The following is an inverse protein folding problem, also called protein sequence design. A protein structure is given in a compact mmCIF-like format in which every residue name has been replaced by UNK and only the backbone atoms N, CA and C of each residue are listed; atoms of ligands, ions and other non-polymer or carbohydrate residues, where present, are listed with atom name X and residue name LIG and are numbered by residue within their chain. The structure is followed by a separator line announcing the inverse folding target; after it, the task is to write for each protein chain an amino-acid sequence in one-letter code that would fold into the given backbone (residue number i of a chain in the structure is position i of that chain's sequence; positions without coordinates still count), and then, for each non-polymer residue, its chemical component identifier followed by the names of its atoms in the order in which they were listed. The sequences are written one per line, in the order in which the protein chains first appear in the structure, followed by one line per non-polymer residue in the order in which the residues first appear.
data_IF_391834366969
#
_entry.id   IF_391834366969
#
_cell.length_a   1.000
_cell.length_b   1.000
_cell.length_c   1.000
_cell.angle_alpha   90.00
_cell.angle_beta   90.00
_cell.angle_gamma   90.00
#
_symmetry.space_group_name_H-M   'P 1'
#
loop_
_entity.id
_entity.type
_entity.pdbx_description
1 polymer ?
#
# COMPACT_ATOMS: atom_id res chain seq x y z
N UNK A 1 17.41 37.44 8.76
CA UNK A 1 16.95 36.27 7.15
C UNK A 1 17.96 35.01 7.56
N UNK A 2 17.27 34.31 7.62
CA UNK A 2 18.12 32.80 8.17
C UNK A 2 17.75 32.24 6.70
N UNK A 3 18.31 32.36 5.98
CA UNK A 3 18.19 31.44 4.83
C UNK A 3 17.95 29.52 4.81
N UNK A 4 17.26 28.83 5.02
CA UNK A 4 17.13 27.59 4.35
C UNK A 4 17.59 27.49 3.37
N UNK A 5 19.02 26.41 3.64
CA UNK A 5 19.31 25.39 2.79
C UNK A 5 18.31 24.82 2.07
N UNK A 6 18.56 24.27 0.85
CA UNK A 6 17.44 23.47 0.09
C UNK A 6 17.69 22.01 -0.29
N UNK A 7 17.04 21.32 0.09
CA UNK A 7 17.00 19.59 0.40
C UNK A 7 17.90 19.28 -0.76
N UNK A 8 18.96 18.49 -0.96
CA UNK A 8 19.55 17.76 -0.87
C UNK A 8 19.59 16.01 -1.37
N UNK A 9 19.61 15.72 -2.60
CA UNK A 9 19.41 14.54 -2.55
C UNK A 9 20.64 13.52 -3.25
N UNK A 10 20.90 12.78 -2.50
CA UNK A 10 22.00 11.44 -3.10
C UNK A 10 21.76 9.95 -3.77
N UNK A 11 21.95 9.13 -4.60
CA UNK A 11 21.68 8.32 -5.06
C UNK A 11 22.83 7.11 -5.05
N UNK A 12 22.38 5.93 -4.57
CA UNK A 12 23.37 4.69 -4.68
C UNK A 12 22.80 3.92 -5.99
N UNK A 13 23.77 3.85 -6.66
CA UNK A 13 23.33 2.10 -7.27
C UNK A 13 24.18 1.16 -7.32
N UNK A 14 23.36 -0.33 -7.66
CA UNK A 14 24.28 -1.46 -7.90
C UNK A 14 25.26 -1.53 -9.01
N UNK A 15 25.83 -2.58 -9.07
CA UNK A 15 26.64 -3.12 -9.71
C UNK A 15 26.29 -2.95 -11.08
N UNK A 16 24.79 -2.97 -11.56
CA UNK A 16 24.06 -3.08 -13.02
C UNK A 16 23.65 -1.65 -12.74
N UNK A 17 23.96 -0.87 -12.39
CA UNK A 17 23.35 1.34 -12.56
C UNK A 17 22.21 1.11 -12.31
N UNK A 18 21.19 -0.05 -11.68
CA UNK A 18 20.29 0.11 -11.15
C UNK A 18 19.74 0.92 -9.88
N UNK A 19 19.26 1.81 -9.66
CA UNK A 19 18.63 2.32 -8.05
C UNK A 19 18.60 1.62 -7.28
N UNK A 20 19.50 1.89 -6.22
CA UNK A 20 19.60 1.24 -4.79
C UNK A 20 19.06 1.65 -3.87
N UNK A 21 19.48 2.84 -3.51
CA UNK A 21 18.64 3.48 -2.78
C UNK A 21 18.73 5.15 -3.21
N UNK A 22 17.79 5.93 -2.62
CA UNK A 22 17.70 7.67 -2.60
C UNK A 22 18.00 8.15 -1.25
N UNK A 23 19.18 9.00 -0.86
CA UNK A 23 18.67 10.03 0.20
C UNK A 23 18.25 11.12 0.35
N UNK A 24 17.19 11.61 0.80
CA UNK A 24 16.94 13.45 1.08
C UNK A 24 17.24 13.71 2.13
N UNK A 25 17.70 15.06 2.11
CA UNK A 25 18.58 15.33 3.52
C UNK A 25 17.32 17.04 3.17
N UNK A 26 16.49 16.98 4.40
CA UNK A 26 15.63 17.97 4.38
C UNK A 26 15.83 19.11 5.02
N UNK A 27 16.40 19.11 5.99
CA UNK A 27 16.96 20.73 6.91
C UNK A 27 18.56 20.43 7.44
N UNK A 28 19.40 21.05 7.38
CA UNK A 28 20.57 21.51 8.10
C UNK A 28 20.62 22.76 9.09
N UNK A 29 19.46 23.42 9.20
CA UNK A 29 19.95 24.87 9.86
C UNK A 29 19.45 24.90 11.37
N UNK A 30 20.25 24.93 12.46
CA UNK A 30 20.53 25.01 13.82
C UNK A 30 20.53 23.18 14.15
N UNK A 31 21.22 22.49 13.56
CA UNK A 31 22.23 21.51 14.47
C UNK A 31 20.92 20.03 14.32
N UNK A 32 19.57 20.41 14.14
CA UNK A 32 19.02 19.63 13.93
C UNK A 32 18.88 18.63 12.42
N UNK A 33 19.20 17.65 11.77
CA UNK A 33 19.15 16.63 10.52
C UNK A 33 18.25 15.78 10.17
N UNK A 34 17.54 16.09 9.55
CA UNK A 34 16.52 15.20 9.12
C UNK A 34 16.42 14.72 7.74
N UNK A 35 16.33 13.34 7.45
CA UNK A 35 16.58 12.52 6.39
C UNK A 35 15.70 11.68 6.05
N UNK A 36 15.65 10.87 4.86
CA UNK A 36 14.45 10.16 4.75
C UNK A 36 15.43 9.31 3.72
N UNK A 37 15.20 8.12 3.71
CA UNK A 37 15.71 6.97 2.94
C UNK A 37 14.93 6.14 2.50
N UNK A 38 15.10 6.46 1.22
CA UNK A 38 14.29 5.08 0.24
C UNK A 38 14.67 4.04 -0.13
N UNK A 39 14.86 2.66 0.07
CA UNK A 39 15.19 1.14 -0.26
C UNK A 39 14.38 1.16 -1.35
N UNK A 40 14.96 0.45 -2.51
CA UNK A 40 14.62 -0.15 -3.44
C UNK A 40 14.90 -1.97 -3.51
N UNK A 41 14.06 -2.73 -4.26
CA UNK A 41 14.20 -3.96 -4.74
C UNK A 41 15.53 -4.26 -4.39
N UNK A 42 16.45 -4.02 -5.39
CA UNK A 42 18.00 -4.06 -5.49
C UNK A 42 18.57 -3.80 -4.15
N UNK A 43 18.03 -3.17 -2.89
CA UNK A 43 18.62 -3.54 -2.23
C UNK A 43 18.58 -4.83 -1.06
N UNK A 44 17.49 -5.66 -1.38
CA UNK A 44 17.97 -6.31 -0.92
C UNK A 44 17.79 -8.00 -1.74
N UNK A 45 18.27 -8.72 -1.06
CA UNK A 45 18.64 -10.23 -1.67
C UNK A 45 17.37 -11.03 -1.63
N UNK A 46 15.80 -11.12 -1.20
CA UNK A 46 15.17 -12.25 -0.97
C UNK A 46 14.57 -12.41 -2.86
N UNK A 47 13.70 -13.69 -2.58
CA UNK A 47 13.32 -14.20 -3.78
C UNK A 47 12.05 -12.65 -4.20
N UNK A 48 11.25 -12.69 -3.51
CA UNK A 48 10.37 -11.64 -4.19
C UNK A 48 11.38 -10.25 -4.60
N UNK A 49 11.84 -9.77 -4.09
CA UNK A 49 12.76 -8.49 -4.23
C UNK A 49 13.17 -8.44 -5.58
N UNK A 50 14.45 -10.15 -5.86
CA UNK A 50 14.57 -10.46 -7.20
C UNK A 50 13.90 -11.00 -8.27
N UNK A 51 12.43 -10.89 -7.85
CA UNK A 51 11.57 -11.31 -8.71
C UNK A 51 11.10 -9.84 -9.35
N UNK A 52 10.83 -8.84 -8.50
CA UNK A 52 10.78 -7.00 -8.55
C UNK A 52 11.74 -6.53 -9.87
N UNK A 53 12.64 -7.45 -9.44
CA UNK A 53 14.48 -6.80 -9.91
C UNK A 53 13.55 -7.47 -11.95
N UNK A 54 13.64 -8.53 -11.81
CA UNK A 54 13.22 -9.11 -12.92
C UNK A 54 11.79 -9.01 -13.79
N UNK A 55 11.25 -8.49 -13.01
CA UNK A 55 9.64 -7.68 -13.94
C UNK A 55 10.11 -6.31 -14.02
N UNK A 56 10.92 -5.69 -13.78
CA UNK A 56 11.16 -4.00 -14.06
C UNK A 56 10.64 -3.40 -12.76
N UNK A 57 10.18 -3.65 -11.79
CA UNK A 57 9.65 -2.82 -10.67
C UNK A 57 10.84 -2.05 -9.62
N UNK A 58 11.93 -1.98 -10.20
CA UNK A 58 12.66 -1.27 -9.35
C UNK A 58 12.91 -0.06 -8.93
N UNK A 59 11.81 0.50 -9.56
CA UNK A 59 11.54 1.92 -9.04
C UNK A 59 10.70 2.00 -7.99
N UNK A 60 9.97 0.93 -7.31
CA UNK A 60 8.90 0.84 -6.29
C UNK A 60 9.73 0.58 -4.96
N UNK A 61 9.72 1.61 -3.97
CA UNK A 61 10.23 1.75 -2.73
C UNK A 61 9.62 0.38 -2.04
N UNK A 62 10.45 -0.44 -1.16
CA UNK A 62 9.98 -1.69 -0.57
C UNK A 62 10.32 -1.00 1.17
N UNK A 63 11.08 -0.29 1.00
CA UNK A 63 11.03 0.11 2.67
C UNK A 63 11.65 1.80 2.46
N UNK A 64 10.99 2.37 3.52
CA UNK A 64 11.28 4.13 3.73
C UNK A 64 12.00 4.50 4.77
N UNK A 65 12.30 4.83 5.31
CA UNK A 65 12.61 4.98 6.98
C UNK A 65 12.80 6.94 6.89
N UNK A 66 12.72 7.61 7.97
CA UNK A 66 12.79 8.56 8.53
C UNK A 66 13.17 9.05 9.53
N UNK A 67 14.57 9.95 9.99
CA UNK A 67 15.74 10.55 10.32
C UNK A 67 15.88 11.43 10.96
N UNK A 68 15.83 11.69 12.02
CA UNK A 68 16.08 12.62 12.97
C UNK A 68 17.54 12.48 13.77
N UNK A 69 18.55 13.18 13.82
CA UNK A 69 19.72 13.20 14.29
C UNK A 69 20.44 11.78 14.15
N UNK A 70 20.07 11.08 12.97
CA UNK A 70 20.70 9.49 12.59
C UNK A 70 20.05 9.06 13.06
N UNK A 71 18.99 9.15 14.15
CA UNK A 71 18.29 7.85 14.50
C UNK A 71 16.82 7.77 13.48
N UNK A 72 16.22 6.74 13.69
CA UNK A 72 15.26 6.41 12.85
C UNK A 72 14.32 6.77 13.84
N UNK A 73 13.10 7.65 13.33
CA UNK A 73 11.64 8.24 14.02
C UNK A 73 10.47 7.80 13.16
N UNK A 74 10.86 7.57 12.28
CA UNK A 74 9.57 6.85 11.20
C UNK A 74 10.22 6.02 10.20
N UNK A 75 9.29 4.46 9.77
CA UNK A 75 9.40 4.24 8.59
C UNK A 75 8.46 3.18 8.19
N UNK A 76 8.10 3.15 7.13
CA UNK A 76 7.09 2.49 6.23
C UNK A 76 7.83 0.94 5.39
N UNK A 77 7.26 0.01 5.58
CA UNK A 77 8.39 -0.80 4.60
C UNK A 77 6.64 -2.22 3.78
N UNK A 78 6.51 -2.43 2.76
CA UNK A 78 5.58 -3.03 2.00
C UNK A 78 6.53 -4.13 1.86
N UNK A 79 5.91 -5.23 2.22
CA UNK A 79 6.01 -6.73 1.38
C UNK A 79 5.13 -6.97 0.54
N UNK A 80 5.63 -7.61 -0.51
CA UNK A 80 4.97 -8.06 -1.27
C UNK A 80 4.86 -9.81 -1.66
N UNK A 81 3.85 -9.96 -2.36
CA UNK A 81 3.19 -11.36 -2.82
C UNK A 81 3.90 -11.75 -4.40
N UNK A 82 3.51 -12.92 -4.89
CA UNK A 82 3.32 -13.24 -6.36
C UNK A 82 2.11 -14.08 -6.32
N UNK A 83 0.89 -13.75 -6.82
CA UNK A 83 -0.54 -13.87 -7.15
C UNK A 83 -0.72 -13.71 -8.67
N UNK A 84 -1.54 -14.63 -9.22
CA UNK A 84 -1.94 -14.66 -10.43
C UNK A 84 -1.50 -14.22 -11.34
N UNK A 85 0.07 -14.23 -11.06
CA UNK A 85 1.39 -14.09 -12.56
C UNK A 85 1.86 -12.56 -11.66
N UNK A 86 1.34 -12.27 -10.77
CA UNK A 86 1.74 -10.48 -10.89
C UNK A 86 2.36 -10.44 -9.45
N UNK A 87 3.23 -9.35 -8.95
CA UNK A 87 3.93 -9.09 -7.51
C UNK A 87 3.18 -7.81 -7.22
N UNK A 88 2.47 -8.26 -5.99
CA UNK A 88 1.20 -7.45 -5.87
C UNK A 88 1.72 -7.16 -4.49
N UNK A 89 1.10 -5.70 -3.56
CA UNK A 89 1.53 -5.66 -2.09
C UNK A 89 0.81 -7.12 -1.21
N UNK A 90 1.54 -7.25 -0.37
CA UNK A 90 0.55 -8.09 0.87
C UNK A 90 0.57 -7.60 2.02
N UNK A 91 1.49 -6.83 2.78
CA UNK A 91 1.52 -5.98 4.21
C UNK A 91 2.45 -4.80 4.15
N UNK A 92 1.76 -3.67 4.55
CA UNK A 92 2.50 -2.71 4.79
C UNK A 92 2.29 -2.50 5.90
N UNK A 93 3.52 -2.42 7.09
CA UNK A 93 4.13 -2.47 7.96
C UNK A 93 4.17 -0.58 8.26
N UNK A 94 4.38 -0.29 9.81
CA UNK A 94 4.72 0.68 10.13
C UNK A 94 5.26 0.45 11.02
N UNK A 95 6.67 1.75 11.22
CA UNK A 95 7.62 1.65 12.69
C UNK A 95 6.42 2.51 13.59
N UNK A 96 6.17 1.32 14.95
CA UNK A 96 5.19 1.58 15.94
C UNK A 96 6.33 2.24 16.97
N UNK A 97 7.26 3.00 17.60
CA UNK A 97 7.57 3.52 18.46
C UNK A 97 7.25 4.72 19.22
N UNK A 98 7.96 4.71 20.23
CA UNK A 98 7.64 6.15 21.17
C UNK A 98 9.40 6.79 21.27
N UNK A 99 10.48 6.11 20.66
CA UNK A 99 11.47 6.97 21.24
C UNK A 99 12.23 6.58 19.33
N UNK A 100 13.20 7.27 19.21
CA UNK A 100 14.01 7.39 18.03
C UNK A 100 15.05 6.06 18.10
N UNK A 101 15.04 5.37 16.96
CA UNK A 101 16.01 4.21 17.36
C UNK A 101 17.04 3.88 16.36
N UNK A 102 18.07 3.20 16.72
CA UNK A 102 19.16 2.90 15.97
C UNK A 102 18.83 2.18 14.96
N UNK A 103 20.02 2.82 13.55
CA UNK A 103 19.59 1.89 12.67
C UNK A 103 20.06 0.13 12.48
N UNK A 104 20.88 -0.16 13.43
CA UNK A 104 20.90 -1.54 13.54
C UNK A 104 19.42 -2.22 13.82
N UNK A 105 18.48 -1.32 14.67
CA UNK A 105 18.00 -2.30 15.52
C UNK A 105 16.45 -1.81 15.43
N UNK A 106 16.03 -0.65 14.44
CA UNK A 106 14.76 -0.26 14.65
C UNK A 106 13.54 -1.35 13.85
N UNK A 107 14.11 -2.33 13.11
CA UNK A 107 13.03 -3.41 12.23
C UNK A 107 12.40 -4.27 13.35
N UNK A 108 12.69 -3.94 14.25
CA UNK A 108 12.02 -5.23 15.36
C UNK A 108 10.71 -4.25 15.66
N UNK A 109 10.41 -2.84 15.36
CA UNK A 109 9.43 -1.90 16.09
C UNK A 109 8.13 -2.47 14.74
N UNK A 110 9.19 -2.66 13.66
CA UNK A 110 7.58 -2.86 12.80
C UNK A 110 6.45 -3.42 12.82
N UNK A 111 5.46 -3.03 13.06
CA UNK A 111 4.07 -3.62 13.08
C UNK A 111 3.09 -3.54 11.79
N UNK A 112 2.18 -4.53 11.46
CA UNK A 112 1.51 -4.78 10.48
C UNK A 112 0.72 -3.92 10.69
N UNK A 113 0.06 -3.29 9.31
CA UNK A 113 -0.92 -1.70 9.63
C UNK A 113 -2.13 -2.34 8.48
N UNK A 114 -1.70 -2.47 7.60
CA UNK A 114 -2.55 -2.75 6.54
C UNK A 114 -2.12 -4.39 5.63
N UNK A 115 -3.11 -4.61 5.53
CA UNK A 115 -3.49 -6.24 4.51
C UNK A 115 -3.75 -6.08 3.52
N UNK A 116 -3.41 -6.84 2.16
CA UNK A 116 -4.11 -6.86 1.15
C UNK A 116 -4.31 -8.03 0.71
N UNK A 117 -5.76 -8.31 1.46
CA UNK A 117 -5.93 -9.53 1.92
C UNK A 117 -6.58 -10.56 0.67
N UNK A 118 -7.15 -9.92 -0.21
CA UNK A 118 -7.67 -10.34 -2.04
C UNK A 118 -7.29 -9.71 -3.08
N UNK A 119 -7.44 -9.98 -4.02
CA UNK A 119 -7.13 -9.07 -5.34
C UNK A 119 -8.50 -9.77 -6.37
N UNK A 120 -8.61 -9.08 -7.39
CA UNK A 120 -9.43 -8.98 -8.82
C UNK A 120 -8.46 -9.92 -9.29
N UNK A 121 -8.68 -10.05 -11.10
CA UNK A 121 -7.92 -10.39 -11.78
C UNK A 121 -7.07 -9.50 -12.30
N UNK A 122 -7.28 -8.76 -12.24
CA UNK A 122 -6.70 -7.02 -13.00
C UNK A 122 -5.64 -6.84 -11.57
N UNK A 123 -5.06 -7.54 -10.74
CA UNK A 123 -4.59 -7.01 -9.77
C UNK A 123 -4.95 -5.96 -8.96
N UNK A 124 -6.17 -5.81 -8.84
CA UNK A 124 -6.56 -4.42 -7.91
C UNK A 124 -7.22 -5.14 -6.60
N UNK A 125 -7.10 -4.30 -5.73
CA UNK A 125 -7.45 -4.94 -4.39
C UNK A 125 -8.90 -5.05 -4.47
N UNK A 126 -9.52 -5.91 -3.97
CA UNK A 126 -11.42 -6.78 -3.86
C UNK A 126 -11.26 -6.41 -1.96
N UNK A 127 -10.40 -6.65 -1.05
CA UNK A 127 -10.42 -6.65 0.47
C UNK A 127 -9.36 -6.56 0.77
N UNK A 128 -9.05 -5.26 1.64
CA UNK A 128 -7.80 -5.14 2.64
C UNK A 128 -8.55 -5.01 3.85
N UNK A 129 -7.48 -5.12 4.89
CA UNK A 129 -7.67 -4.93 6.30
C UNK A 129 -6.51 -4.06 6.83
N UNK A 130 -6.91 -2.73 7.37
CA UNK A 130 -6.47 -1.58 7.84
C UNK A 130 -7.04 -1.62 9.42
N UNK A 131 -6.03 -1.55 9.86
CA UNK A 131 -6.02 -1.35 11.26
C UNK A 131 -6.76 -1.97 12.44
N UNK A 132 -7.05 -3.54 11.11
CA UNK A 132 -8.38 -4.86 11.70
C UNK A 132 -9.56 -4.25 11.32
N UNK A 133 -9.78 -3.17 10.18
CA UNK A 133 -11.16 -2.79 9.74
C UNK A 133 -10.94 -3.36 8.29
N UNK A 134 -11.73 -4.28 7.89
CA UNK A 134 -11.83 -4.88 6.58
C UNK A 134 -12.49 -4.16 6.03
N UNK A 135 -12.20 -3.61 4.62
CA UNK A 135 -12.54 -2.61 3.37
C UNK A 135 -12.65 -3.64 2.04
N UNK A 136 -13.73 -3.25 1.47
CA UNK A 136 -14.46 -3.79 0.41
C UNK A 136 -14.07 -2.97 -0.73
N UNK A 137 -13.20 -3.35 -1.96
CA UNK A 137 -13.56 -2.49 -3.39
C UNK A 137 -13.94 -2.71 -3.93
N UNK A 138 -15.11 -2.26 -4.95
CA UNK A 138 -15.73 -2.75 -5.81
C UNK A 138 -15.40 -1.87 -7.16
N UNK A 139 -15.09 -2.50 -8.27
CA UNK A 139 -13.84 -2.41 -9.38
C UNK A 139 -15.18 -2.28 -10.52
N UNK A 140 -14.99 -1.33 -11.74
CA UNK A 140 -15.44 -1.41 -12.53
C UNK A 140 -14.46 -0.74 -13.84
N UNK A 141 -15.27 -0.89 -14.77
CA UNK A 141 -13.89 -0.17 -16.08
C UNK A 141 -13.00 -1.37 -16.29
N UNK A 142 -13.28 -2.45 -16.74
CA UNK A 142 -11.90 -3.71 -16.81
C UNK A 142 -10.93 -3.54 -15.77
N UNK A 143 -11.67 -3.16 -14.57
CA UNK A 143 -10.65 -2.93 -13.18
C UNK A 143 -9.79 -1.67 -13.01
N UNK A 144 -10.14 -0.66 -13.99
CA UNK A 144 -9.57 0.06 -13.93
C UNK A 144 -9.80 1.06 -12.58
N UNK A 145 -11.10 1.60 -12.45
CA UNK A 145 -11.55 2.56 -11.33
C UNK A 145 -12.33 1.92 -10.36
N UNK A 146 -12.01 2.39 -8.97
CA UNK A 146 -13.08 1.92 -7.79
C UNK A 146 -14.33 2.52 -7.96
N UNK A 147 -15.86 1.57 -7.97
CA UNK A 147 -16.63 2.29 -7.89
C UNK A 147 -17.67 2.14 -6.74
N UNK A 148 -17.17 1.61 -5.67
CA UNK A 148 -17.09 1.55 -4.04
C UNK A 148 -16.42 1.41 -3.55
N UNK A 149 -16.76 2.15 -2.27
CA UNK A 149 -15.63 1.72 -1.25
C UNK A 149 -17.04 0.98 -0.31
N UNK A 150 -16.41 -0.36 0.96
CA UNK A 150 -17.64 -0.61 1.99
C UNK A 150 -16.50 -0.71 3.07
N UNK A 151 -16.88 -0.64 4.10
CA UNK A 151 -15.34 -0.58 5.44
C UNK A 151 -16.99 -1.24 6.42
N UNK A 152 -16.14 -1.88 7.32
CA UNK A 152 -16.65 -2.72 8.55
C UNK A 152 -17.41 -3.76 7.69
N UNK A 153 -17.18 -4.51 6.65
CA UNK A 153 -17.77 -6.24 6.18
C UNK A 153 -16.61 -6.81 5.47
N UNK A 154 -17.09 -7.65 5.50
CA UNK A 154 -15.63 -8.73 4.34
C UNK A 154 -16.40 -8.62 2.95
N UNK A 155 -15.45 -9.01 2.28
CA UNK A 155 -15.44 -9.50 1.23
C UNK A 155 -16.75 -10.27 0.58
N UNK A 156 -17.12 -11.81 1.29
CA UNK A 156 -18.07 -12.42 1.26
C UNK A 156 -19.08 -12.19 1.73
N UNK A 157 -19.48 -10.93 2.24
CA UNK A 157 -20.77 -10.86 2.47
C UNK A 157 -21.27 -9.82 1.54
N UNK A 158 -20.01 -8.55 1.02
CA UNK A 158 -20.36 -7.89 -0.22
C UNK A 158 -20.83 -8.80 -1.09
N UNK A 159 -19.76 -10.04 -1.58
CA UNK A 159 -20.16 -10.69 -3.13
C UNK A 159 -21.67 -11.13 -2.68
N UNK A 160 -22.44 -11.43 -1.35
CA UNK A 160 -24.06 -11.95 -1.26
C UNK A 160 -24.80 -10.94 -1.86
N UNK A 161 -24.74 -9.69 -1.46
CA UNK A 161 -25.12 -8.69 -1.07
C UNK A 161 -25.39 -8.08 -2.62
N UNK A 162 -24.48 -7.98 -3.43
CA UNK A 162 -24.50 -8.10 -5.09
C UNK A 162 -25.31 -8.59 -5.57
N UNK A 163 -25.74 -9.81 -5.53
CA UNK A 163 -26.80 -10.73 -6.02
C UNK A 163 -28.10 -10.29 -5.89
N UNK A 164 -28.50 -9.59 -4.04
CA UNK A 164 -30.04 -8.99 -4.17
C UNK A 164 -29.97 -7.87 -4.55
N UNK A 165 -29.12 -7.00 -5.10
CA UNK A 165 -29.17 -5.60 -5.84
C UNK A 165 -29.60 -5.90 -7.57
N UNK A 166 -29.36 -7.13 -7.95
CA UNK A 166 -28.52 -7.96 -9.28
C UNK A 166 -27.47 -7.59 -10.25
N UNK A 167 -26.64 -7.66 -8.97
CA UNK A 167 -24.92 -7.64 -9.66
C UNK A 167 -24.79 -9.11 -9.45
N UNK A 168 -23.82 -9.71 -10.74
CA UNK A 168 -23.46 -11.32 -10.24
C UNK A 168 -22.20 -11.36 -9.10
N UNK A 169 -21.13 -11.00 -9.27
CA UNK A 169 -20.38 -10.97 -8.07
C UNK A 169 -19.34 -9.41 -8.00
N UNK A 170 -18.25 -9.47 -7.15
CA UNK A 170 -17.19 -8.76 -6.82
C UNK A 170 -16.20 -8.83 -8.51
N UNK A 171 -15.94 -9.90 -8.64
CA UNK A 171 -15.35 -10.48 -10.21
C UNK A 171 -15.95 -9.67 -11.19
N UNK A 172 -16.86 -10.55 -11.41
CA UNK A 172 -17.77 -10.05 -12.86
C UNK A 172 -18.02 -8.23 -12.77
N UNK A 173 -18.45 -7.65 -11.81
CA UNK A 173 -18.18 -6.14 -11.74
C UNK A 173 -16.87 -5.63 -11.96
N UNK A 174 -15.71 -6.19 -12.07
CA UNK A 174 -14.71 -5.59 -11.96
C UNK A 174 -14.24 -5.93 -13.93
N UNK A 175 -14.98 -7.07 -14.32
CA UNK A 175 -14.74 -6.84 -16.21
C UNK A 175 -16.20 -5.75 -16.60
N UNK A 176 -16.67 -5.46 -15.70
CA UNK A 176 -18.14 -4.13 -16.53
C UNK A 176 -17.57 -2.80 -16.70
N UNK A 177 -17.63 -2.98 -17.80
CA UNK A 177 -17.18 -1.15 -18.64
C UNK A 177 -18.61 -0.14 -18.06
N UNK A 178 -19.94 -0.53 -17.87
CA UNK A 178 -20.79 0.15 -17.86
C UNK A 178 -21.43 -0.04 -16.14
N UNK A 179 -20.94 0.11 -15.14
CA UNK A 179 -21.94 -0.57 -13.96
C UNK A 179 -23.31 0.64 -13.49
N UNK A 180 -23.81 -0.26 -12.96
CA UNK A 180 -25.41 0.53 -12.93
C UNK A 180 -25.42 0.99 -11.46
N UNK A 181 -25.09 2.60 -11.39
CA UNK A 181 -25.21 3.35 -9.82
C UNK A 181 -25.98 2.85 -9.38
N UNK A 182 -27.22 2.64 -9.98
CA UNK A 182 -29.05 3.03 -9.03
C UNK A 182 -28.26 1.27 -8.42
N UNK A 183 -27.81 0.55 -9.01
CA UNK A 183 -27.80 -0.95 -8.06
C UNK A 183 -27.02 -0.95 -7.03
N UNK A 184 -26.02 -0.17 -7.68
CA UNK A 184 -24.61 0.22 -6.31
C UNK A 184 -25.05 0.97 -5.31
N UNK A 185 -26.13 1.71 -5.48
CA UNK A 185 -26.61 2.79 -4.22
C UNK A 185 -27.61 1.93 -3.43
N UNK A 186 -27.91 1.41 -4.01
CA UNK A 186 -29.19 0.13 -3.46
C UNK A 186 -28.23 -1.32 -2.65
N UNK A 187 -27.16 -1.09 -2.40
CA UNK A 187 -26.21 -1.75 -1.51
C UNK A 187 -26.43 -1.16 0.16
N UNK A 188 -26.82 -0.11 -0.03
CA UNK A 188 -27.00 0.76 0.93
C UNK A 188 -28.29 0.10 2.08
N UNK A 189 -29.54 -0.39 1.49
CA UNK A 189 -30.39 -0.70 1.51
C UNK A 189 -30.51 -2.76 2.32
N UNK A 190 -29.70 -3.26 1.90
CA UNK A 190 -29.34 -4.37 2.42
C UNK A 190 -29.03 -4.59 4.26
N UNK A 191 -29.90 -5.23 4.24
CA UNK A 191 -29.92 -5.81 5.82
C UNK A 191 -28.21 -6.38 6.67
N UNK A 192 -27.88 -6.91 5.59
CA UNK A 192 -26.27 -7.23 6.02
C UNK A 192 -25.29 -6.39 5.55
N UNK A 193 -25.68 -5.21 5.40
CA UNK A 193 -24.42 -4.53 5.14
C UNK A 193 -25.30 -2.99 6.21
N UNK A 194 -26.21 -3.05 7.04
CA UNK A 194 -26.58 -1.99 8.14
C UNK A 194 -25.83 -1.49 8.93
N UNK A 195 -24.23 -2.61 9.52
CA UNK A 195 -23.34 -1.37 10.10
C UNK A 195 -22.20 -1.52 9.12
N UNK A 196 -22.28 -1.72 7.94
CA UNK A 196 -21.23 -1.03 6.64
C UNK A 196 -21.01 0.33 6.47
N UNK A 197 -19.83 1.22 6.34
CA UNK A 197 -20.29 2.42 5.18
C UNK A 197 -20.03 2.41 4.12
N UNK A 198 -20.35 2.92 3.49
CA UNK A 198 -20.66 2.54 1.86
C UNK A 198 -20.63 3.56 1.20
N UNK A 199 -19.52 4.44 0.56
CA UNK A 199 -19.01 5.12 -0.79
C UNK A 199 -19.69 4.71 -1.83
N UNK A 200 -19.70 5.29 -2.68
CA UNK A 200 -20.26 4.96 -4.45
C UNK A 200 -20.06 6.12 -5.49
#
# INVERSE_FOLDING_TARGET
MLFKTPPNKEFTYNSNYFLASSKLIIDATAGESQEQILYYPTDFTDNISKAMVATYQIGVPVETIGLRDGQVVFGKKTEYKQEKGMLLPNIVYTLDTNTPRSKTDYKSYYNPKLYFDLYNSYGKPVQVRDNGISIVYLWSYNGTYPVAEIRNVTYSIVNTALAAVGLTSIEALSTNENPDKTKLDNLRLQTSLKDALITT
#
